data_IF_664183217364
#
_entry.id   IF_664183217364
#
_cell.length_a   1.000
_cell.length_b   1.000
_cell.length_c   1.000
_cell.angle_alpha   90.00
_cell.angle_beta   90.00
_cell.angle_gamma   90.00
#
_symmetry.space_group_name_H-M   'P 1'
#
loop_
_entity.id
_entity.type
_entity.pdbx_description
1 polymer ?
#
# COMPACT_ATOMS: atom_id res chain seq x y z
N UNK A 1 8.91 26.41 -2.29
CA UNK A 1 7.50 26.40 -1.83
C UNK A 1 7.30 25.09 -2.14
N UNK A 2 7.24 23.62 -1.80
CA UNK A 2 6.06 22.89 -1.97
C UNK A 2 4.84 23.42 -2.31
N UNK A 3 4.28 23.13 -3.67
CA UNK A 3 3.01 23.61 -3.36
C UNK A 3 1.97 22.65 -2.71
N UNK A 4 0.93 23.18 -1.72
CA UNK A 4 0.39 22.98 -1.10
C UNK A 4 -0.75 22.02 -1.75
N UNK A 5 -1.23 20.58 -1.69
CA UNK A 5 -1.87 19.78 -2.87
C UNK A 5 -2.95 20.18 -2.34
N UNK A 6 -3.48 20.26 -4.13
CA UNK A 6 -4.96 20.72 -4.63
C UNK A 6 -6.18 20.50 -4.01
N UNK A 7 -7.36 20.86 -3.34
CA UNK A 7 -8.28 20.69 -2.54
C UNK A 7 -9.17 19.47 -3.22
N UNK A 8 -9.04 19.03 -4.34
CA UNK A 8 -9.83 18.01 -4.74
C UNK A 8 -8.37 16.84 -3.86
N UNK A 9 -7.54 17.06 -4.00
CA UNK A 9 -6.43 16.23 -3.66
C UNK A 9 -6.19 16.02 -1.65
N UNK A 10 -7.17 17.24 -0.93
CA UNK A 10 -7.74 16.70 0.35
C UNK A 10 -8.45 15.93 0.61
N UNK A 11 -9.50 16.09 0.15
CA UNK A 11 -11.21 15.67 0.43
C UNK A 11 -11.15 14.09 0.35
N UNK A 12 -10.28 12.77 1.32
CA UNK A 12 -10.80 11.70 1.87
C UNK A 12 -12.24 11.55 2.32
N UNK A 13 -13.13 10.96 1.53
CA UNK A 13 -14.28 11.02 1.71
C UNK A 13 -14.90 10.44 3.72
N UNK A 14 -15.87 11.10 3.97
CA UNK A 14 -15.94 11.04 5.28
C UNK A 14 -15.52 9.65 5.68
N UNK A 15 -16.48 8.83 5.33
CA UNK A 15 -16.22 7.52 5.68
C UNK A 15 -15.09 6.99 5.57
N UNK A 16 -13.87 7.01 4.71
CA UNK A 16 -12.34 6.91 4.78
C UNK A 16 -11.98 7.43 6.27
N UNK A 17 -11.98 9.24 6.37
CA UNK A 17 -11.72 9.56 7.50
C UNK A 17 -11.81 8.98 8.54
N UNK A 18 -13.07 8.31 9.20
CA UNK A 18 -13.53 7.33 10.51
C UNK A 18 -12.45 6.03 10.03
N UNK A 19 -12.24 5.59 9.44
CA UNK A 19 -11.34 3.97 8.99
C UNK A 19 -9.95 4.35 9.16
N UNK A 20 -9.41 5.76 8.94
CA UNK A 20 -8.13 5.94 9.50
C UNK A 20 -7.29 5.95 10.24
N UNK A 21 -6.18 5.62 10.21
CA UNK A 21 -5.63 6.51 12.15
C UNK A 21 -5.05 7.88 11.55
N UNK A 22 -5.33 8.47 13.17
CA UNK A 22 -5.00 10.16 13.00
C UNK A 22 -4.10 10.23 12.30
N UNK A 23 -3.78 11.21 11.50
CA UNK A 23 -2.61 12.04 10.70
C UNK A 23 -1.82 10.88 9.71
N UNK A 24 -2.56 9.61 9.52
CA UNK A 24 -2.04 9.01 8.61
C UNK A 24 -3.28 8.94 7.17
N UNK A 25 -3.10 10.06 5.91
CA UNK A 25 -4.37 10.15 5.24
C UNK A 25 -3.63 10.37 3.52
N UNK A 26 -3.95 8.73 2.99
CA UNK A 26 -2.95 8.79 1.55
C UNK A 26 -4.03 9.88 0.48
N UNK A 27 -2.95 10.38 -0.26
CA UNK A 27 -2.95 11.04 -1.26
C UNK A 27 -3.40 10.64 -2.62
N UNK A 28 -4.34 11.24 -3.67
CA UNK A 28 -4.23 10.42 -4.79
C UNK A 28 -2.68 11.28 -5.35
N UNK A 29 -2.49 10.47 -6.50
CA UNK A 29 -1.57 10.86 -6.88
C UNK A 29 -0.59 10.32 -6.07
N UNK A 30 0.03 10.36 -5.20
CA UNK A 30 0.79 10.55 -3.91
C UNK A 30 1.69 9.09 -4.11
N UNK A 31 1.19 7.84 -5.18
CA UNK A 31 2.05 6.69 -5.08
C UNK A 31 1.26 5.79 -4.24
N UNK A 32 1.89 4.36 -4.45
CA UNK A 32 1.23 3.09 -4.05
C UNK A 32 0.93 3.09 -2.45
N UNK A 33 0.24 2.95 -1.79
CA UNK A 33 -0.52 2.75 -0.67
C UNK A 33 -0.12 1.20 0.10
N UNK A 34 0.75 1.33 0.93
CA UNK A 34 1.11 0.33 1.95
C UNK A 34 -0.08 0.10 2.92
N UNK A 35 -1.15 -0.87 3.08
CA UNK A 35 -2.08 -1.00 4.33
C UNK A 35 -1.54 -1.99 5.04
N UNK A 36 -1.75 -1.20 6.22
CA UNK A 36 -1.92 -1.95 7.56
C UNK A 36 -3.20 -1.72 8.47
N UNK A 37 -3.52 -3.25 9.57
CA UNK A 37 -4.39 -3.07 9.87
C UNK A 37 -3.50 -3.91 11.41
N UNK A 38 -3.79 -3.51 12.62
CA UNK A 38 -3.86 -4.18 13.77
C UNK A 38 -4.57 -5.69 13.95
N UNK A 39 -6.04 -5.40 13.32
CA UNK A 39 -6.51 -6.77 13.57
C UNK A 39 -6.05 -8.21 12.73
N UNK A 40 -4.79 -7.52 11.95
CA UNK A 40 -4.48 -8.44 10.60
C UNK A 40 -5.35 -8.66 9.80
N UNK A 41 -6.32 -7.79 9.69
CA UNK A 41 -7.26 -8.09 8.51
C UNK A 41 -6.30 -7.43 6.99
N UNK A 42 -4.99 -7.41 6.93
CA UNK A 42 -4.13 -7.34 5.93
C UNK A 42 -2.77 -7.51 6.64
N UNK A 43 -2.59 -8.36 5.39
CA UNK A 43 -1.01 -8.97 5.94
C UNK A 43 -0.10 -8.50 6.16
N UNK A 44 0.30 -7.46 5.62
CA UNK A 44 1.09 -6.69 6.00
C UNK A 44 2.08 -6.55 7.19
N UNK A 45 2.95 -7.08 7.65
CA UNK A 45 4.21 -6.90 8.66
C UNK A 45 5.27 -5.85 8.25
N UNK A 46 6.15 -5.90 9.13
CA UNK A 46 7.18 -4.80 9.22
C UNK A 46 8.07 -5.43 8.25
N UNK A 47 8.18 -6.70 7.79
CA UNK A 47 9.37 -7.25 6.81
C UNK A 47 8.90 -6.92 5.63
N UNK A 48 7.47 -7.70 5.26
CA UNK A 48 6.75 -7.40 3.68
C UNK A 48 6.82 -5.83 3.54
N UNK A 49 6.67 -4.60 4.05
CA UNK A 49 6.51 -3.90 3.72
C UNK A 49 7.91 -3.22 4.02
N UNK A 50 9.07 -3.52 4.49
CA UNK A 50 10.65 -3.02 4.57
C UNK A 50 11.02 -3.33 3.25
N UNK A 51 10.46 -4.86 2.53
CA UNK A 51 10.77 -5.27 1.61
C UNK A 51 10.35 -4.58 0.14
N UNK A 52 9.05 -4.12 0.40
CA UNK A 52 8.25 -3.75 -1.22
C UNK A 52 8.80 -2.50 -0.64
N UNK A 53 8.80 -1.87 0.06
CA UNK A 53 9.29 -0.14 0.13
C UNK A 53 10.85 0.28 -0.18
N UNK A 54 11.41 -0.88 -0.12
CA UNK A 54 13.03 -1.10 -1.05
C UNK A 54 12.64 -1.04 -2.24
N UNK A 55 11.97 -2.21 -2.98
CA UNK A 55 11.92 -2.28 -4.33
C UNK A 55 11.52 -1.33 -4.74
N UNK A 56 9.91 -0.40 -3.94
CA UNK A 56 9.70 0.54 -4.64
C UNK A 56 10.79 1.56 -5.07
N UNK A 57 11.78 2.11 -3.66
CA UNK A 57 12.41 3.40 -3.81
C UNK A 57 13.64 2.82 -5.17
N UNK A 58 13.97 1.82 -5.03
CA UNK A 58 14.92 1.27 -6.12
C UNK A 58 14.39 1.24 -7.81
N UNK A 59 12.66 1.30 -7.88
CA UNK A 59 12.49 1.82 -8.93
C UNK A 59 11.58 3.15 -9.18
N UNK A 60 12.49 4.19 -7.85
CA UNK A 60 11.76 5.52 -8.42
C UNK A 60 10.39 5.93 -8.29
N UNK A 61 9.43 4.35 -7.47
CA UNK A 61 8.02 4.69 -6.83
C UNK A 61 7.84 4.75 -5.90
N UNK A 62 6.99 6.36 -5.11
CA UNK A 62 6.53 6.86 -4.70
C UNK A 62 5.76 6.12 -3.47
N UNK A 63 5.72 6.07 -1.71
CA UNK A 63 5.05 5.24 -1.11
C UNK A 63 4.32 5.44 -0.07
N UNK A 64 3.22 5.16 -0.05
CA UNK A 64 2.48 6.03 1.12
C UNK A 64 1.91 4.89 2.07
N UNK A 65 1.49 5.21 3.63
CA UNK A 65 0.93 4.15 4.41
C UNK A 65 -0.33 4.46 4.56
N UNK A 66 -1.28 3.81 4.73
CA UNK A 66 -2.37 3.90 5.33
C UNK A 66 -2.82 2.35 6.68
N UNK A 67 -3.50 2.86 7.94
CA UNK A 67 -3.39 2.06 8.70
C UNK A 67 -5.10 2.72 9.01
N UNK A 68 -5.49 1.30 9.62
CA UNK A 68 -7.06 1.56 9.91
C UNK A 68 -6.60 1.80 11.33
N UNK A 69 -7.38 2.31 11.73
CA UNK A 69 -8.12 2.43 13.46
C UNK A 69 -8.64 1.35 14.04
N UNK A 70 -8.04 0.67 15.09
CA UNK A 70 -7.97 -0.87 15.50
C UNK A 70 -9.47 -0.65 16.23
N UNK A 71 -10.00 0.14 16.20
CA UNK A 71 -11.67 -0.02 17.11
C UNK A 71 -12.35 0.19 16.30
N UNK A 72 -12.40 0.19 15.10
CA UNK A 72 -13.36 0.49 13.87
C UNK A 72 -13.18 -0.89 13.11
N UNK A 73 -13.68 -1.82 12.92
CA UNK A 73 -14.07 -2.99 11.64
C UNK A 73 -13.82 -2.50 10.11
N UNK A 74 -12.98 -2.89 9.85
CA UNK A 74 -11.95 -2.98 8.43
C UNK A 74 -12.56 -3.93 7.79
N UNK A 75 -12.69 -4.04 6.31
CA UNK A 75 -12.49 -4.76 5.81
C UNK A 75 -11.57 -5.81 5.72
N UNK A 76 -11.76 -7.04 4.99
CA UNK A 76 -10.99 -8.08 4.51
C UNK A 76 -9.91 -8.09 3.28
N UNK A 77 -9.00 -8.61 3.02
CA UNK A 77 -8.76 -8.90 0.95
C UNK A 77 -8.22 -9.79 1.12
N UNK A 78 -8.33 -9.99 -0.27
CA UNK A 78 -7.42 -11.32 -0.65
C UNK A 78 -6.61 -12.16 0.01
N UNK A 79 -5.07 -11.43 0.73
CA UNK A 79 -4.43 -11.76 1.17
C UNK A 79 -3.97 -12.86 2.83
N UNK A 80 -5.47 -12.34 3.50
CA UNK A 80 -5.88 -13.09 4.35
C UNK A 80 -6.37 -14.52 4.10
N UNK A 81 -6.50 -14.68 3.49
CA UNK A 81 -7.70 -15.88 2.73
C UNK A 81 -6.64 -16.75 1.90
N UNK A 82 -5.90 -16.33 0.94
CA UNK A 82 -4.21 -16.49 0.38
C UNK A 82 -3.17 -17.13 1.96
N UNK A 83 -2.87 -16.53 2.64
CA UNK A 83 -2.04 -16.81 3.44
C UNK A 83 -2.81 -17.56 4.74
N UNK A 84 -4.07 -18.04 4.84
CA UNK A 84 -4.47 -18.91 6.00
C UNK A 84 -4.39 -20.75 4.98
N UNK A 85 -4.22 -20.46 3.66
CA UNK A 85 -3.93 -21.54 3.30
C UNK A 85 -2.17 -22.25 2.57
N UNK A 86 -1.94 -20.63 2.61
CA UNK A 86 -0.03 -20.74 2.29
C UNK A 86 0.67 -19.57 3.00
N UNK A 87 2.25 -20.81 3.46
CA UNK A 87 2.58 -19.69 4.41
C UNK A 87 3.56 -18.96 3.48
N UNK A 88 3.25 -18.11 3.33
CA UNK A 88 3.95 -16.52 2.47
C UNK A 88 4.26 -15.33 3.16
N UNK A 89 5.17 -14.65 2.94
CA UNK A 89 5.21 -13.22 3.28
C UNK A 89 4.61 -12.77 2.35
N UNK A 90 3.65 -11.70 2.76
CA UNK A 90 2.59 -10.84 1.87
C UNK A 90 2.45 -9.37 2.37
N UNK A 91 2.52 -8.57 1.03
CA UNK A 91 2.60 -7.25 1.41
C UNK A 91 1.25 -6.60 0.67
N UNK A 92 0.31 -6.51 1.71
CA UNK A 92 -1.36 -5.77 1.13
C UNK A 92 -0.99 -4.07 0.78
N UNK A 93 -1.27 -3.79 -0.38
CA UNK A 93 -0.95 -2.40 -1.64
C UNK A 93 -2.11 -2.02 -2.00
N UNK A 94 -2.13 -0.91 -2.27
CA UNK A 94 -3.27 -0.78 -2.97
C UNK A 94 -2.74 1.03 -3.67
N UNK A 95 -4.27 1.91 -4.12
CA UNK A 95 -3.74 3.09 -4.67
C UNK A 95 -5.04 3.72 -3.42
N UNK A 96 -5.09 5.01 -3.59
CA UNK A 96 -5.78 6.13 -3.15
C UNK A 96 -6.88 6.28 -3.74
N UNK A 97 -8.02 6.30 -3.17
CA UNK A 97 -9.42 6.66 -3.99
C UNK A 97 -10.31 7.21 -3.18
N UNK A 98 -11.04 8.27 -4.13
CA UNK A 98 -12.59 9.16 -3.43
C UNK A 98 -13.43 7.44 -3.80
N UNK A 99 -14.65 8.05 -2.83
CA UNK A 99 -15.78 7.03 -3.51
C UNK A 99 -15.81 5.45 -3.60
N UNK A 100 -14.40 5.51 -2.86
CA UNK A 100 -14.15 3.35 -2.83
C UNK A 100 -15.67 2.71 -2.73
N UNK A 101 -15.75 1.82 -3.22
CA UNK A 101 -16.75 0.68 -3.87
C UNK A 101 -18.23 1.70 -4.07
N UNK A 102 -18.16 2.55 -4.98
CA UNK A 102 -19.44 3.82 -5.17
C UNK A 102 -19.35 3.25 -6.74
N UNK A 103 -20.18 3.81 -7.40
CA UNK A 103 -20.67 3.71 -8.77
C UNK A 103 -19.59 5.15 -9.50
N UNK A 104 -18.65 6.05 -8.97
CA UNK A 104 -18.19 6.90 -8.83
C UNK A 104 -16.86 7.11 -8.25
N UNK A 105 -16.08 5.75 -8.42
CA UNK A 105 -14.48 5.91 -7.57
C UNK A 105 -13.86 6.60 -8.70
N UNK A 106 -12.73 7.34 -7.75
CA UNK A 106 -11.90 7.99 -8.27
C UNK A 106 -10.60 8.07 -8.34
N UNK A 107 -9.44 7.62 -8.50
CA UNK A 107 -8.40 7.24 -8.10
C UNK A 107 -7.23 8.31 -9.34
N UNK A 108 -5.94 7.94 -8.71
CA UNK A 108 -5.13 9.08 -9.68
C UNK A 108 -4.15 8.29 -10.48
N UNK A 109 -4.64 9.18 -11.67
CA UNK A 109 -3.69 8.91 -12.95
C UNK A 109 -2.08 8.34 -12.96
N UNK A 110 -1.43 9.05 -12.15
CA UNK A 110 0.05 8.51 -12.03
C UNK A 110 -0.38 7.51 -11.14
N UNK A 111 -1.01 7.25 -10.03
CA UNK A 111 -0.85 6.15 -9.04
C UNK A 111 -0.98 4.75 -9.55
N UNK A 112 -1.52 5.00 -10.71
CA UNK A 112 -1.71 3.28 -11.39
C UNK A 112 -0.05 3.27 -12.14
N UNK A 113 0.24 4.53 -13.03
CA UNK A 113 1.33 4.13 -13.59
C UNK A 113 2.51 3.74 -12.32
N UNK A 114 2.58 4.11 -11.49
CA UNK A 114 3.24 4.06 -10.09
C UNK A 114 3.07 2.59 -9.60
N UNK A 115 1.98 2.03 -9.67
CA UNK A 115 1.67 0.84 -9.33
C UNK A 115 2.05 -0.55 -10.59
N UNK A 116 2.29 -0.19 -11.48
CA UNK A 116 2.66 -1.04 -12.31
C UNK A 116 3.70 -0.65 -12.95
N UNK A 117 4.60 0.10 -12.73
CA UNK A 117 6.09 0.46 -11.95
C UNK A 117 6.81 -0.64 -10.89
N UNK A 118 5.95 -0.50 -9.73
CA UNK A 118 6.52 -0.90 -8.61
C UNK A 118 6.30 -2.77 -8.85
N UNK A 119 5.08 -3.61 -9.65
CA UNK A 119 4.78 -4.84 -9.71
C UNK A 119 5.86 -4.81 -11.07
N UNK A 120 6.32 -4.55 -11.68
CA UNK A 120 7.31 -4.99 -12.86
C UNK A 120 8.62 -5.01 -11.97
N UNK A 121 8.98 -3.81 -11.06
CA UNK A 121 10.22 -3.97 -10.06
C UNK A 121 10.27 -5.41 -8.89
N UNK A 122 9.25 -5.47 -8.74
CA UNK A 122 8.99 -6.81 -8.05
C UNK A 122 9.28 -7.81 -8.62
N UNK A 123 8.29 -8.22 -9.89
CA UNK A 123 8.70 -9.12 -10.66
C UNK A 123 10.09 -9.10 -11.11
N UNK A 124 10.72 -8.19 -11.20
CA UNK A 124 12.02 -8.24 -11.67
C UNK A 124 13.30 -8.67 -10.68
N UNK A 125 12.78 -8.77 -9.21
CA UNK A 125 13.56 -9.11 -8.27
C UNK A 125 13.59 -10.40 -7.58
N UNK A 126 14.72 -10.67 -7.49
CA UNK A 126 14.81 -12.23 -6.64
C UNK A 126 15.19 -12.17 -5.07
N UNK A 127 14.00 -12.09 -4.04
CA UNK A 127 13.58 -12.03 -2.82
C UNK A 127 14.67 -12.92 -2.42
N UNK A 128 15.46 -13.22 -1.68
CA UNK A 128 16.60 -14.47 -1.01
C UNK A 128 16.48 -14.06 0.60
N UNK A 129 16.08 -15.03 1.93
CA UNK A 129 16.14 -14.97 3.03
C UNK A 129 17.02 -15.57 3.29
N UNK A 130 18.48 -15.24 4.17
CA UNK A 130 19.03 -16.17 4.84
C UNK A 130 18.89 -15.99 6.39
N UNK A 131 18.64 -16.40 6.85
CA UNK A 131 18.22 -16.17 8.12
C UNK A 131 17.66 -15.23 8.57
N UNK A 132 18.03 -14.24 9.33
CA UNK A 132 17.64 -12.88 9.57
C UNK A 132 18.02 -12.18 8.06
N UNK A 133 18.57 -12.49 7.45
CA UNK A 133 18.76 -11.00 6.48
C UNK A 133 18.19 -11.23 5.07
N UNK A 134 17.56 -10.35 4.52
CA UNK A 134 16.76 -10.58 3.28
C UNK A 134 17.83 -9.88 2.10
N UNK A 135 17.97 -10.51 1.15
CA UNK A 135 18.74 -10.23 -0.02
C UNK A 135 17.74 -9.78 -1.11
N UNK A 136 17.99 -8.61 -1.92
CA UNK A 136 17.11 -8.43 -3.02
C UNK A 136 18.22 -8.00 -4.35
N UNK A 137 17.99 -8.75 -5.02
CA UNK A 137 18.98 -8.71 -6.47
C UNK A 137 17.75 -8.45 -7.46
N UNK A 138 18.44 -8.11 -8.65
CA UNK A 138 17.68 -7.57 -9.67
C UNK A 138 17.75 -8.51 -10.73
N UNK A 139 17.37 -9.46 -11.34
CA UNK A 139 17.41 -10.26 -12.19
C UNK A 139 17.98 -9.16 -13.21
N UNK A 140 19.00 -9.65 -14.15
CA UNK A 140 19.76 -9.29 -15.66
C UNK A 140 18.76 -9.26 -16.33
#
# INVERSE_FOLDING_TARGET
EEGLPSPAQRLPEPLQRIRQETGIRPLINGGVVIKYNANQKYTTDAVSAAVFGEICRRAGVPVQRYANRPDIPGGSTLGNISCAHVAIDCVDVGLAQLAMHSAYETAGARDTAYLCRAAEAFYASAIRRDGEKIRLETEK
#
